data_IF_641350211713
#
_entry.id   IF_641350211713
#
_cell.length_a   1.000
_cell.length_b   1.000
_cell.length_c   1.000
_cell.angle_alpha   90.00
_cell.angle_beta   90.00
_cell.angle_gamma   90.00
#
_symmetry.space_group_name_H-M   'P 1'
#
loop_
_entity.id
_entity.type
_entity.pdbx_description
1 polymer ?
#
# COMPACT_ATOMS: atom_id res chain seq x y z
N UNK A 1 -4.71 12.71 -22.38
CA UNK A 1 -4.70 10.96 -22.24
C UNK A 1 -4.72 11.26 -20.69
N UNK A 2 -5.82 10.20 -19.78
CA UNK A 2 -5.46 9.53 -18.47
C UNK A 2 -4.32 9.33 -17.85
N UNK A 3 -3.90 8.56 -18.64
CA UNK A 3 -2.61 7.53 -18.42
C UNK A 3 -1.55 8.15 -19.54
N UNK A 4 -0.27 7.72 -19.58
CA UNK A 4 0.78 7.57 -20.50
C UNK A 4 1.36 6.49 -20.65
N UNK A 5 2.20 5.96 -21.59
CA UNK A 5 2.58 4.97 -21.43
C UNK A 5 3.62 4.50 -20.71
N UNK A 6 4.51 5.87 -19.98
CA UNK A 6 5.64 5.71 -19.25
C UNK A 6 4.68 5.17 -17.74
N UNK A 7 4.08 6.15 -17.78
CA UNK A 7 3.30 6.30 -16.18
C UNK A 7 2.93 4.65 -15.89
N UNK A 8 2.31 3.89 -17.03
CA UNK A 8 1.60 2.44 -16.74
C UNK A 8 2.49 1.92 -16.86
N UNK A 9 3.73 1.55 -16.86
CA UNK A 9 4.74 0.89 -17.40
C UNK A 9 5.73 1.09 -16.04
N UNK A 10 5.85 2.36 -14.91
CA UNK A 10 6.10 2.63 -13.81
C UNK A 10 5.25 1.96 -12.63
N UNK A 11 4.28 2.26 -12.90
CA UNK A 11 3.28 1.52 -12.31
C UNK A 11 2.88 -0.33 -11.98
N UNK A 12 2.83 -0.58 -13.16
CA UNK A 12 3.25 -2.10 -12.92
C UNK A 12 4.57 -2.70 -12.41
N UNK A 13 5.34 -2.36 -12.90
CA UNK A 13 7.32 -2.18 -12.13
C UNK A 13 6.90 -2.32 -10.77
N UNK A 14 6.43 -1.25 -10.37
CA UNK A 14 6.24 -1.09 -8.40
C UNK A 14 5.55 -1.79 -7.78
N UNK A 15 4.29 -2.07 -8.79
CA UNK A 15 3.15 -2.73 -8.20
C UNK A 15 3.81 -4.28 -8.24
N UNK A 16 4.43 -5.00 -8.64
CA UNK A 16 5.19 -6.12 -9.16
C UNK A 16 6.30 -6.37 -7.75
N UNK A 17 6.91 -5.16 -7.69
CA UNK A 17 8.60 -5.17 -6.63
C UNK A 17 7.92 -4.72 -5.14
N UNK A 18 6.74 -4.29 -5.23
CA UNK A 18 6.14 -4.25 -3.54
C UNK A 18 5.44 -5.40 -3.24
N UNK A 19 4.40 -6.53 -4.21
CA UNK A 19 3.85 -7.29 -4.37
C UNK A 19 5.10 -8.55 -3.57
N UNK A 20 6.13 -8.70 -4.51
CA UNK A 20 7.09 -9.12 -4.31
C UNK A 20 8.16 -8.98 -3.17
N UNK A 21 8.29 -7.81 -2.80
CA UNK A 21 8.51 -8.11 -1.77
C UNK A 21 8.50 -8.53 0.07
N UNK A 22 6.82 -7.87 -0.38
CA UNK A 22 6.12 -8.06 0.67
C UNK A 22 5.89 -9.81 0.91
N UNK A 23 5.63 -10.44 -0.48
CA UNK A 23 5.71 -11.64 -0.48
C UNK A 23 6.63 -12.56 0.65
N UNK A 24 7.88 -11.82 0.12
CA UNK A 24 9.29 -12.15 0.57
C UNK A 24 9.45 -11.89 2.46
N UNK A 25 8.64 -10.53 2.27
CA UNK A 25 9.14 -10.09 4.10
C UNK A 25 7.56 -11.50 5.06
N UNK A 26 6.63 -11.79 4.54
CA UNK A 26 5.37 -12.42 5.10
C UNK A 26 6.13 -14.05 5.15
N UNK A 27 7.15 -14.39 4.34
CA UNK A 27 7.42 -15.86 4.55
C UNK A 27 8.48 -16.18 4.68
N UNK A 28 9.35 -15.33 4.73
CA UNK A 28 10.88 -14.88 4.48
C UNK A 28 11.29 -15.33 3.31
N UNK A 29 12.97 -15.21 2.73
CA UNK A 29 13.62 -15.44 1.85
C UNK A 29 13.75 -16.89 1.66
N UNK A 30 13.77 -17.66 2.73
CA UNK A 30 14.21 -19.51 2.30
C UNK A 30 12.71 -19.96 2.01
N UNK A 31 11.48 -19.77 2.46
CA UNK A 31 10.47 -19.92 1.97
C UNK A 31 9.58 -19.53 1.11
N UNK A 32 9.94 -18.01 0.35
CA UNK A 32 9.83 -17.69 -0.70
C UNK A 32 10.52 -18.04 -2.05
N UNK A 33 12.04 -18.85 -1.94
CA UNK A 33 12.54 -19.64 -2.78
C UNK A 33 12.28 -21.26 -3.01
N UNK A 34 11.74 -21.50 -2.02
CA UNK A 34 10.96 -23.15 -1.57
C UNK A 34 9.50 -23.07 -2.16
N UNK A 35 8.46 -22.17 -2.39
CA UNK A 35 7.65 -22.12 -3.29
C UNK A 35 7.58 -22.75 -4.57
N UNK A 36 6.87 -23.68 -5.07
CA UNK A 36 6.43 -24.54 -6.44
C UNK A 36 5.91 -23.47 -7.19
N UNK A 37 6.11 -24.00 -8.68
CA UNK A 37 5.55 -22.37 -9.33
C UNK A 37 4.02 -21.80 -8.82
N UNK A 38 3.13 -23.19 -9.04
CA UNK A 38 2.02 -22.68 -9.03
C UNK A 38 1.43 -22.11 -7.27
N UNK A 39 1.96 -22.62 -5.97
CA UNK A 39 2.30 -21.56 -4.99
C UNK A 39 2.65 -20.09 -4.79
N UNK A 40 3.83 -20.13 -5.94
CA UNK A 40 4.43 -18.94 -6.19
C UNK A 40 3.41 -18.11 -6.15
N UNK A 41 2.59 -18.72 -7.46
CA UNK A 41 1.67 -17.67 -8.60
C UNK A 41 0.46 -17.55 -7.78
N UNK A 42 -0.12 -18.03 -6.92
CA UNK A 42 -1.30 -18.05 -6.05
C UNK A 42 -0.92 -17.11 -5.20
N UNK A 43 -0.09 -17.55 -4.28
CA UNK A 43 0.20 -16.32 -3.15
C UNK A 43 0.42 -15.34 -3.74
N UNK A 44 1.68 -14.82 -4.55
CA UNK A 44 1.65 -13.59 -5.40
C UNK A 44 0.39 -12.83 -5.68
N UNK A 45 -0.27 -13.84 -6.55
CA UNK A 45 -1.64 -12.91 -6.52
C UNK A 45 -2.64 -12.10 -5.49
N UNK A 46 -2.35 -13.26 -4.63
CA UNK A 46 -3.16 -12.65 -3.62
C UNK A 46 -2.48 -11.67 -2.46
N UNK A 47 -0.76 -11.46 -2.74
CA UNK A 47 -0.72 -10.33 -2.34
C UNK A 47 -0.84 -9.01 -3.06
N UNK A 48 -1.03 -9.05 -4.77
CA UNK A 48 -1.24 -8.36 -5.36
C UNK A 48 -2.43 -7.77 -5.26
N UNK A 49 -3.32 -8.56 -4.96
CA UNK A 49 -4.71 -8.23 -4.84
C UNK A 49 -4.88 -7.35 -3.21
N UNK A 50 -3.87 -7.59 -2.50
CA UNK A 50 -4.20 -6.81 -1.36
C UNK A 50 -2.90 -5.63 -1.24
N UNK A 51 -1.88 -5.98 -1.32
CA UNK A 51 -0.55 -4.84 -1.41
C UNK A 51 -0.46 -4.25 -2.27
N UNK A 52 -1.02 -4.63 -3.55
CA UNK A 52 -0.73 -3.76 -5.02
C UNK A 52 -1.60 -3.04 -5.38
N UNK A 53 -2.87 -3.55 -5.01
CA UNK A 53 -4.05 -2.68 -5.07
C UNK A 53 -4.33 -1.62 -3.94
N UNK A 54 -3.56 -2.00 -2.62
CA UNK A 54 -3.47 -0.69 -2.11
C UNK A 54 -2.58 0.22 -1.99
N UNK A 55 -1.61 -0.01 -2.87
CA UNK A 55 -0.47 0.69 -3.11
C UNK A 55 -1.06 2.04 -4.80
N UNK A 56 -1.51 1.21 -5.75
CA UNK A 56 -1.93 1.55 -6.54
C UNK A 56 -3.29 2.30 -6.55
N UNK A 57 -3.96 2.28 -5.58
CA UNK A 57 -5.26 2.95 -5.29
C UNK A 57 -4.79 4.09 -4.26
N UNK A 58 -4.23 4.37 -3.90
CA UNK A 58 -3.12 5.25 -3.15
C UNK A 58 -2.47 6.18 -4.07
N UNK A 59 -1.53 5.82 -5.19
CA UNK A 59 -1.37 6.73 -5.53
C UNK A 59 -1.93 7.27 -7.15
N UNK A 60 -3.17 6.63 -7.44
CA UNK A 60 -4.64 7.41 -8.05
C UNK A 60 -5.18 7.99 -7.66
N UNK A 61 -5.40 8.20 -6.41
CA UNK A 61 -5.90 9.10 -5.48
C UNK A 61 -5.07 10.32 -5.68
N UNK A 62 -3.78 10.43 -5.25
CA UNK A 62 -3.00 11.53 -5.37
C UNK A 62 -3.18 12.06 -6.80
N UNK A 63 -3.14 11.39 -7.90
CA UNK A 63 -3.66 11.56 -8.95
C UNK A 63 -4.92 12.56 -9.18
N UNK A 64 -5.99 11.46 -9.24
CA UNK A 64 -7.01 12.42 -9.59
C UNK A 64 -7.36 13.12 -8.45
N UNK A 65 -6.77 13.73 -6.99
CA UNK A 65 -7.26 14.95 -6.19
C UNK A 65 -6.31 15.91 -7.17
N UNK A 66 -5.09 15.71 -7.71
CA UNK A 66 -4.60 17.14 -8.54
C UNK A 66 -5.07 17.12 -9.56
N UNK A 67 -5.30 16.46 -10.31
CA UNK A 67 -6.87 16.30 -11.58
C UNK A 67 -7.94 16.91 -11.34
N UNK A 68 -8.79 17.14 -10.01
CA UNK A 68 -9.83 17.70 -9.85
C UNK A 68 -9.30 19.24 -9.58
N UNK A 69 -7.96 19.95 -9.35
CA UNK A 69 -7.61 21.41 -8.97
C UNK A 69 -6.75 21.64 -10.57
N UNK A 70 -7.07 20.49 -11.75
CA UNK A 70 -7.11 21.24 -12.88
C UNK A 70 -4.88 21.29 -12.71
N UNK A 71 -4.74 20.36 -12.40
CA UNK A 71 -3.27 19.67 -12.38
C UNK A 71 -2.88 18.51 -13.23
N UNK A 72 -2.06 18.70 -14.20
CA UNK A 72 -1.33 17.87 -14.72
C UNK A 72 -0.58 16.57 -13.08
N UNK A 73 -0.77 15.16 -13.37
CA UNK A 73 -0.37 14.71 -12.74
C UNK A 73 0.19 13.21 -13.10
N UNK A 74 1.48 12.80 -12.77
CA UNK A 74 1.39 11.09 -13.65
C UNK A 74 2.57 10.63 -12.31
N UNK A 75 2.25 9.40 -12.29
CA UNK A 75 3.14 8.79 -11.09
C UNK A 75 4.69 8.18 -12.10
N UNK A 76 5.34 8.33 -11.01
CA UNK A 76 7.25 7.90 -11.45
C UNK A 76 7.85 6.95 -10.44
N UNK A 77 8.47 6.07 -11.29
CA UNK A 77 8.87 5.29 -10.40
C UNK A 77 10.32 5.88 -9.65
N UNK A 78 10.81 5.16 -8.67
CA UNK A 78 12.03 5.86 -8.09
C UNK A 78 13.16 4.60 -8.28
N UNK A 79 13.75 4.50 -9.40
CA UNK A 79 14.69 3.35 -9.14
C UNK A 79 15.44 2.84 -8.07
N UNK A 80 16.42 3.61 -7.71
CA UNK A 80 16.67 3.51 -6.20
C UNK A 80 16.01 3.19 -4.95
N UNK A 81 14.37 3.36 -4.88
CA UNK A 81 14.12 2.88 -4.17
C UNK A 81 13.33 1.77 -4.38
N UNK A 82 13.15 1.43 -5.79
CA UNK A 82 12.60 -0.20 -6.15
C UNK A 82 13.87 -1.07 -5.97
N UNK A 83 15.08 -0.53 -5.83
CA UNK A 83 16.12 -1.57 -5.52
C UNK A 83 16.65 -1.82 -4.00
N UNK A 84 16.45 -0.49 -3.11
CA UNK A 84 16.18 -0.47 -1.86
C UNK A 84 15.01 -1.40 -1.21
N UNK A 85 13.84 -1.24 -1.30
CA UNK A 85 12.94 -1.80 -1.50
C UNK A 85 12.64 -3.44 -1.58
N UNK A 86 13.85 -4.16 -2.47
CA UNK A 86 13.98 -5.96 -3.21
C UNK A 86 14.75 -6.13 -2.27
N UNK A 87 16.23 -5.04 -1.86
CA UNK A 87 17.30 -5.77 -1.26
C UNK A 87 17.20 -5.88 -0.18
N UNK A 88 15.88 -5.17 0.92
CA UNK A 88 16.49 -5.22 2.37
C UNK A 88 15.64 -6.78 2.25
N UNK A 89 14.38 -7.44 1.89
CA UNK A 89 13.91 -8.80 1.91
C UNK A 89 14.75 -9.90 1.34
N UNK A 90 15.81 -9.78 0.54
CA UNK A 90 16.83 -10.09 -0.57
C UNK A 90 18.10 -10.71 1.31
N UNK A 91 18.44 -9.55 1.62
CA UNK A 91 19.14 -9.54 2.88
C UNK A 91 18.42 -10.21 4.01
N UNK A 92 17.50 -10.90 3.95
CA UNK A 92 16.87 -11.35 5.06
C UNK A 92 16.30 -10.70 5.93
N UNK A 93 15.70 -9.67 6.16
CA UNK A 93 14.57 -8.75 6.68
C UNK A 93 13.97 -8.71 6.91
N UNK A 94 12.77 -8.76 7.95
CA UNK A 94 11.49 -8.82 7.68
C UNK A 94 10.45 -7.77 7.86
N UNK A 95 11.28 -6.45 6.87
CA UNK A 95 10.80 -5.25 6.39
C UNK A 95 10.87 -4.66 5.26
N UNK A 96 9.97 -3.82 4.89
CA UNK A 96 10.50 -3.37 3.62
C UNK A 96 10.31 -1.61 3.41
N UNK A 97 11.35 -1.33 3.11
CA UNK A 97 10.96 0.52 2.89
C UNK A 97 10.29 0.88 1.58
N UNK A 98 9.23 0.68 2.06
CA UNK A 98 8.01 0.74 0.75
C UNK A 98 8.30 2.70 0.24
N UNK A 99 9.06 2.89 -0.52
CA UNK A 99 9.07 4.06 -1.69
C UNK A 99 9.53 3.54 -3.43
N UNK A 100 8.77 3.18 -3.69
CA UNK A 100 8.86 2.93 -4.95
C UNK A 100 8.62 3.49 -5.98
N UNK A 101 7.89 5.01 -5.83
CA UNK A 101 8.21 5.53 -6.55
C UNK A 101 6.94 7.02 -5.93
N UNK A 102 6.40 7.98 -6.21
CA UNK A 102 5.91 8.98 -6.64
C UNK A 102 4.80 9.54 -7.58
N UNK A 103 3.70 9.74 -6.72
CA UNK A 103 2.84 10.83 -8.12
C UNK A 103 3.21 12.05 -7.95
N UNK A 104 4.16 12.54 -9.26
CA UNK A 104 4.58 14.08 -9.83
C UNK A 104 3.49 14.83 -10.09
N UNK A 105 3.31 16.12 -9.71
CA UNK A 105 2.31 17.01 -9.80
C UNK A 105 2.96 18.12 -10.68
N UNK A 106 2.60 18.60 -11.78
CA UNK A 106 3.01 19.31 -12.71
C UNK A 106 2.39 20.61 -12.35
N UNK A 107 2.86 21.33 -11.55
CA UNK A 107 2.15 22.84 -11.46
C UNK A 107 2.98 23.91 -11.22
N UNK A 108 2.81 24.86 -11.79
CA UNK A 108 3.59 26.53 -11.34
C UNK A 108 3.62 26.59 -9.73
N UNK A 109 2.47 27.27 -9.33
CA UNK A 109 2.15 27.11 -7.57
C UNK A 109 1.14 25.97 -7.41
N UNK A 110 1.31 25.13 -6.13
CA UNK A 110 0.63 24.54 -5.26
C UNK A 110 0.36 25.83 -4.18
N UNK A 111 -0.90 25.70 -3.97
CA UNK A 111 -1.05 26.81 -2.24
C UNK A 111 -0.89 25.20 -1.39
N UNK A 112 -0.84 25.64 0.00
CA UNK A 112 -0.58 24.61 1.05
C UNK A 112 -2.04 24.14 1.25
N UNK A 113 -3.37 24.30 0.75
CA UNK A 113 -4.86 23.82 0.75
C UNK A 113 -4.59 22.64 -0.29
N UNK A 114 -4.05 23.16 -1.36
CA UNK A 114 -4.19 22.24 -2.47
C UNK A 114 -3.17 20.67 -2.17
N UNK A 115 -1.78 21.19 -1.69
CA UNK A 115 -0.79 20.46 -1.72
C UNK A 115 -1.16 19.61 -0.39
N UNK A 116 -2.39 19.84 0.64
CA UNK A 116 -2.50 19.19 2.21
C UNK A 116 -3.84 18.01 1.59
N UNK A 117 -4.69 18.64 0.77
CA UNK A 117 -5.76 17.66 -0.25
C UNK A 117 -5.36 16.48 -0.97
N UNK A 118 -4.18 16.84 -1.72
CA UNK A 118 -3.74 15.83 -2.63
C UNK A 118 -3.36 14.86 -1.90
N UNK A 119 -2.32 15.40 -0.94
CA UNK A 119 -1.84 14.05 0.37
C UNK A 119 -2.31 13.80 1.01
N UNK A 120 -3.09 14.03 1.21
CA UNK A 120 -4.52 13.82 2.15
C UNK A 120 -5.28 12.54 1.61
N UNK A 121 -5.19 12.46 0.07
CA UNK A 121 -6.10 11.45 -0.73
C UNK A 121 -5.24 10.20 -0.84
N UNK A 122 -4.22 9.60 -0.59
CA UNK A 122 -3.47 8.58 -0.44
C UNK A 122 -4.13 7.62 0.90
N UNK A 123 -3.19 8.98 1.39
CA UNK A 123 -3.44 7.79 3.28
C UNK A 123 -4.82 7.46 3.53
N UNK A 124 -5.95 8.20 2.85
CA UNK A 124 -7.59 8.55 3.29
C UNK A 124 -7.57 7.01 2.53
N UNK A 125 -7.51 7.11 1.16
CA UNK A 125 -7.61 5.46 0.37
C UNK A 125 -7.14 4.22 0.75
N UNK A 126 -6.39 4.24 1.84
CA UNK A 126 -5.64 3.68 2.68
C UNK A 126 -6.15 2.91 3.75
N UNK A 127 -6.92 3.83 4.40
CA UNK A 127 -7.66 4.21 5.20
C UNK A 127 -9.50 2.97 5.43
N UNK A 128 -9.71 3.87 3.72
CA UNK A 128 -10.86 3.42 3.24
C UNK A 128 -11.03 1.93 2.77
N UNK A 129 -9.54 1.09 2.36
CA UNK A 129 -9.44 -0.10 1.80
C UNK A 129 -9.29 -1.21 3.48
N UNK A 130 -8.78 -0.37 4.40
CA UNK A 130 -8.60 -1.18 5.27
C UNK A 130 -9.71 -1.61 5.94
N UNK A 131 -10.41 -0.64 6.06
CA UNK A 131 -12.24 -0.62 6.51
C UNK A 131 -12.79 -1.47 5.65
N UNK A 132 -13.10 -1.49 3.93
CA UNK A 132 -13.16 -2.29 3.70
C UNK A 132 -12.85 -3.82 3.15
N UNK A 133 -11.86 -4.19 4.18
CA UNK A 133 -11.55 -5.88 4.44
C UNK A 133 -11.87 -6.53 5.48
N UNK A 134 -11.87 -5.13 6.53
CA UNK A 134 -12.32 -5.27 7.53
C UNK A 134 -13.82 -5.94 7.35
N UNK A 135 -14.41 -5.28 6.70
CA UNK A 135 -16.00 -5.05 6.44
C UNK A 135 -16.13 -6.46 6.20
N UNK A 136 -15.36 -6.28 4.75
CA UNK A 136 -15.83 -7.63 3.98
C UNK A 136 -15.33 -9.03 4.86
N UNK A 137 -14.62 -8.95 5.88
CA UNK A 137 -14.03 -10.26 6.79
C UNK A 137 -14.84 -10.33 7.67
N UNK A 138 -16.02 -9.42 8.25
CA UNK A 138 -16.96 -9.28 8.94
C UNK A 138 -18.27 -9.85 8.58
N UNK A 139 -18.36 -9.53 7.54
CA UNK A 139 -19.41 -10.15 6.64
C UNK A 139 -19.29 -11.51 6.30
N UNK A 140 -18.00 -11.88 5.48
CA UNK A 140 -17.98 -13.24 5.73
C UNK A 140 -17.89 -14.29 6.44
N UNK A 141 -17.36 -13.72 8.00
CA UNK A 141 -17.37 -14.67 9.07
C UNK A 141 -18.84 -14.74 9.24
N UNK A 142 -19.70 -13.44 9.29
CA UNK A 142 -20.66 -13.47 10.12
C UNK A 142 -21.64 -13.98 9.17
N UNK A 143 -21.79 -14.41 7.94
CA UNK A 143 -22.62 -15.32 7.39
C UNK A 143 -22.07 -17.21 7.75
N UNK A 144 -21.27 -17.17 8.89
CA UNK A 144 -20.52 -18.59 8.94
C UNK A 144 -20.17 -19.15 7.66
N UNK A 145 -19.53 -18.28 6.71
CA UNK A 145 -18.71 -19.19 5.65
C UNK A 145 -17.45 -19.55 6.25
N UNK A 146 -16.54 -20.48 5.58
CA UNK A 146 -15.02 -21.45 6.51
C UNK A 146 -14.56 -20.42 5.91
N UNK A 147 -13.06 -20.63 7.10
CA UNK A 147 -12.23 -20.28 6.64
C UNK A 147 -11.55 -20.94 6.10
N UNK A 148 -11.41 -20.90 4.50
CA UNK A 148 -10.82 -22.20 4.18
C UNK A 148 -9.13 -21.94 3.33
N UNK A 149 -8.28 -22.72 3.27
CA UNK A 149 -6.78 -22.42 2.54
C UNK A 149 -6.86 -21.77 1.29
N UNK A 150 -6.44 -21.13 0.38
CA UNK A 150 -6.18 -20.50 -0.76
C UNK A 150 -5.19 -20.91 -1.10
N UNK A 151 -4.05 -21.08 -0.25
CA UNK A 151 -2.65 -21.57 -0.75
C UNK A 151 -1.90 -22.19 0.31
N UNK A 152 -1.07 -23.42 0.09
CA UNK A 152 -0.11 -23.86 1.19
C UNK A 152 0.97 -23.48 0.63
N UNK A 153 1.68 -23.06 2.01
CA UNK A 153 2.79 -22.58 2.34
C UNK A 153 4.12 -23.39 3.10
N UNK A 154 5.55 -23.09 3.12
CA UNK A 154 6.24 -24.27 3.37
C UNK A 154 5.91 -24.03 4.86
N UNK A 155 5.65 -22.87 5.23
CA UNK A 155 5.32 -23.22 7.05
C UNK A 155 4.03 -22.29 7.29
N UNK A 156 2.78 -23.27 7.15
CA UNK A 156 1.71 -23.30 7.12
C UNK A 156 0.83 -22.86 5.96
N UNK A 157 -0.02 -22.29 5.54
CA UNK A 157 -1.03 -21.81 4.65
C UNK A 157 -1.62 -20.45 4.94
N UNK A 158 -2.10 -19.68 3.70
CA UNK A 158 -2.60 -18.57 3.53
C UNK A 158 -4.16 -18.96 3.39
N UNK A 159 -4.85 -18.22 4.47
CA UNK A 159 -6.09 -18.88 3.83
C UNK A 159 -7.17 -17.52 3.80
N UNK A 160 -8.74 -17.23 3.71
CA UNK A 160 -9.32 -16.45 3.60
C UNK A 160 -9.40 -15.54 4.66
N UNK A 161 -8.97 -15.62 5.92
CA UNK A 161 -8.79 -15.03 6.69
C UNK A 161 -7.59 -14.08 7.04
N UNK A 162 -6.19 -15.00 6.60
CA UNK A 162 -5.38 -14.22 6.32
C UNK A 162 -5.21 -13.06 5.06
N UNK A 163 -6.06 -13.54 3.87
CA UNK A 163 -5.80 -12.58 3.02
C UNK A 163 -6.67 -11.31 3.62
N UNK A 164 -7.82 -10.99 4.16
CA UNK A 164 -8.72 -9.98 5.04
C UNK A 164 -7.71 -9.29 5.69
N UNK A 165 -7.11 -10.14 6.57
CA UNK A 165 -5.93 -9.23 7.26
C UNK A 165 -4.97 -8.80 6.56
N UNK A 166 -4.81 -9.63 5.71
CA UNK A 166 -3.16 -9.13 5.23
C UNK A 166 -3.65 -7.61 4.27
N UNK A 167 -5.05 -7.34 3.92
CA UNK A 167 -6.08 -6.77 3.09
C UNK A 167 -5.89 -5.18 4.14
N UNK A 168 -5.95 -5.41 5.02
CA UNK A 168 -6.71 -4.74 6.08
C UNK A 168 -5.25 -4.51 6.94
N UNK A 169 -4.25 -4.78 7.03
CA UNK A 169 -2.80 -4.43 7.88
C UNK A 169 -2.10 -3.79 6.67
N UNK A 170 -1.52 -3.94 5.24
CA UNK A 170 -0.92 -3.67 4.92
C UNK A 170 -1.02 -2.37 4.28
N UNK A 171 -3.04 -2.07 4.25
CA UNK A 171 -3.21 -0.88 3.99
C UNK A 171 -3.31 0.21 5.06
N UNK A 172 -3.13 0.02 6.70
CA UNK A 172 -3.17 0.28 7.66
C UNK A 172 -1.77 0.83 7.79
N UNK A 173 -0.73 0.10 7.54
CA UNK A 173 0.33 0.05 7.42
C UNK A 173 0.69 1.58 6.62
N UNK A 174 0.53 1.18 5.37
CA UNK A 174 1.37 2.23 4.03
C UNK A 174 0.35 3.56 4.43
N UNK A 175 -0.76 3.40 4.77
CA UNK A 175 -1.86 4.88 4.84
C UNK A 175 -0.93 5.81 6.40
N UNK A 176 -0.24 5.23 7.35
CA UNK A 176 -0.22 5.33 8.81
C UNK A 176 1.74 5.69 8.32
N UNK A 177 2.28 4.96 7.55
CA UNK A 177 3.71 5.42 7.13
C UNK A 177 3.60 6.74 6.73
N UNK A 178 2.70 6.75 5.35
CA UNK A 178 2.93 8.10 4.25
C UNK A 178 2.86 9.26 5.16
N UNK A 179 1.41 8.99 6.37
CA UNK A 179 1.26 9.89 7.51
C UNK A 179 2.69 10.64 8.31
N UNK A 180 3.73 9.67 8.19
CA UNK A 180 5.22 10.49 9.19
C UNK A 180 5.17 11.56 8.31
N UNK A 181 5.36 12.53 9.55
CA UNK A 181 5.49 13.96 9.19
C UNK A 181 6.96 14.35 8.96
N UNK A 182 7.55 13.46 7.94
CA UNK A 182 8.57 13.46 7.23
C UNK A 182 8.70 13.92 5.61
N UNK A 183 9.59 14.68 5.25
CA UNK A 183 9.82 15.20 3.91
C UNK A 183 10.59 13.82 3.23
N UNK A 184 10.20 12.81 2.01
CA UNK A 184 9.16 13.55 1.12
C UNK A 184 7.73 13.14 1.23
N UNK A 185 7.40 12.73 2.50
CA UNK A 185 6.22 11.44 2.74
C UNK A 185 5.10 12.60 3.11
N UNK A 186 3.84 12.27 2.62
CA UNK A 186 2.27 13.21 2.96
C UNK A 186 2.47 13.45 3.87
N UNK A 187 2.93 13.28 4.92
CA UNK A 187 2.33 13.43 6.50
C UNK A 187 2.60 15.03 6.74
N UNK A 188 4.32 14.85 6.03
CA UNK A 188 4.47 16.49 5.99
C UNK A 188 3.41 17.62 5.42
N UNK A 189 3.12 17.43 3.93
CA UNK A 189 2.43 18.57 3.76
C UNK A 189 0.61 18.70 4.34
N UNK A 190 0.17 17.42 4.79
CA UNK A 190 -0.90 17.51 5.19
C UNK A 190 -0.88 17.69 6.58
N UNK A 191 0.10 18.08 7.64
CA UNK A 191 0.35 18.48 8.56
C UNK A 191 0.77 20.04 8.69
N UNK A 192 1.46 20.31 7.55
CA UNK A 192 1.69 21.79 7.18
C UNK A 192 0.18 22.48 6.74
N UNK A 193 -0.44 21.82 5.93
CA UNK A 193 -1.74 22.53 5.51
C UNK A 193 -2.96 22.38 7.24
N UNK A 194 -3.64 21.57 7.44
CA UNK A 194 -4.24 21.34 8.71
C UNK A 194 -3.85 19.90 9.60
N UNK A 195 -3.19 20.52 11.16
CA UNK A 195 -2.75 19.32 11.98
C UNK A 195 -3.83 18.59 12.21
N UNK A 196 -4.96 19.15 12.35
CA UNK A 196 -6.16 18.43 13.30
C UNK A 196 -6.77 17.63 12.22
N UNK A 197 -7.14 17.35 10.85
CA UNK A 197 -7.20 16.66 9.85
C UNK A 197 -5.40 14.83 9.94
N UNK A 198 -4.68 15.87 9.98
CA UNK A 198 -3.42 15.30 10.17
C UNK A 198 -3.35 14.20 11.61
N UNK A 199 -3.85 14.52 12.70
CA UNK A 199 -3.89 13.72 13.81
C UNK A 199 -4.83 12.87 13.90
N UNK A 200 -5.95 13.64 13.64
CA UNK A 200 -7.39 12.55 13.03
C UNK A 200 -7.24 11.26 12.54
N UNK A 201 -6.55 11.26 11.24
CA UNK A 201 -6.05 10.00 10.78
C UNK A 201 -5.24 9.49 11.15
N UNK A 202 -3.65 10.28 11.73
CA UNK A 202 -2.97 9.35 11.90
C UNK A 202 -3.19 8.53 13.08
N UNK A 203 -4.06 9.08 14.19
CA UNK A 203 -4.62 8.69 15.44
C UNK A 203 -5.77 7.48 15.15
N UNK A 204 -5.72 7.83 14.37
CA UNK A 204 -6.94 6.76 13.48
C UNK A 204 -6.63 4.92 13.43
N UNK A 205 -5.50 5.23 12.19
CA UNK A 205 -4.56 4.54 11.69
C UNK A 205 -3.60 4.21 12.59
N UNK A 206 -2.96 4.63 13.64
CA UNK A 206 -1.98 4.54 14.71
C UNK A 206 -2.88 3.36 15.48
N UNK A 207 -4.25 3.63 15.78
CA UNK A 207 -4.97 3.30 16.92
C UNK A 207 -5.02 1.55 16.04
N UNK A 208 -5.18 1.93 14.67
CA UNK A 208 -5.30 0.46 13.70
C UNK A 208 -4.15 -0.36 13.84
N UNK A 209 -3.28 -0.43 14.33
CA UNK A 209 -2.10 -0.66 13.73
C UNK A 209 -1.45 -1.36 15.26
N UNK A 210 -1.88 -0.87 16.52
CA UNK A 210 -1.64 -1.03 17.43
C UNK A 210 -2.83 -2.17 17.79
N UNK A 211 -4.23 -2.32 17.60
CA UNK A 211 -5.04 -3.82 17.48
C UNK A 211 -4.79 -4.68 16.72
N UNK A 212 -4.31 -4.24 15.11
CA UNK A 212 -4.51 -5.72 14.53
C UNK A 212 -2.89 -6.45 14.72
N UNK A 213 -1.76 -5.85 15.51
CA UNK A 213 -0.74 -6.44 15.92
C UNK A 213 -0.35 -6.24 16.98
N UNK A 214 -0.73 -6.18 17.76
CA UNK A 214 -0.93 -6.66 19.42
C UNK A 214 -2.41 -6.94 20.14
#
# INVERSE_FOLDING_TARGET
MLFDDEELQHLAISVVAISVAIAMVQIGLRGFLSLSIGAFLSFFLLILLTTGMGFILHELAHKFAAQRFGMYAAYRAWPAGLLLMLLFPLMGFRFVFAAPGATYIFAYRLSRRQNGLISLAGPLTNALLAAAFLAAAFLYFGFGLPNITLVGLPRGSFSVAHFFFTGASINVWLGFFNLIPLYPLDGSKVLAWNWVAWAALTGILGASLLFLFF
#
